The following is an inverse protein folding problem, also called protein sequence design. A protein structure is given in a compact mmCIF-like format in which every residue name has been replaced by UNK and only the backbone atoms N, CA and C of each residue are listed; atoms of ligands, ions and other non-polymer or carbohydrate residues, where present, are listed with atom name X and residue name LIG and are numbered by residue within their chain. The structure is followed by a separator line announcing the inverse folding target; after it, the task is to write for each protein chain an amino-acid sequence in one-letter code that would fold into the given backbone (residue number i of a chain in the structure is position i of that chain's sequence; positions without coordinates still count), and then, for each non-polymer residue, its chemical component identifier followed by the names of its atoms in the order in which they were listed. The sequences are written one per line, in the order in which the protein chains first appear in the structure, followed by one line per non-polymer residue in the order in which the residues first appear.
data_IF_744666940135
#
_entry.id   IF_744666940135
#
_cell.length_a   1.000
_cell.length_b   1.000
_cell.length_c   1.000
_cell.angle_alpha   90.00
_cell.angle_beta   90.00
_cell.angle_gamma   90.00
#
_symmetry.space_group_name_H-M   'P 1'
#
loop_
_entity.id
_entity.type
_entity.pdbx_description
1 polymer ?
#
# COMPACT_ATOMS: atom_id res chain seq x y z
N UNK A 1 -11.81 17.58 5.48
CA UNK A 1 -11.52 18.20 4.57
C UNK A 1 -11.53 16.37 3.88
N UNK A 2 -11.60 16.50 2.40
CA UNK A 2 -11.43 15.50 1.70
C UNK A 2 -10.02 15.37 0.85
N UNK A 3 -9.32 14.91 1.85
CA UNK A 3 -7.63 15.07 1.03
C UNK A 3 -7.41 13.94 -0.53
N UNK A 4 -8.60 13.15 -0.37
CA UNK A 4 -8.57 12.43 -2.14
C UNK A 4 -9.28 12.84 -2.95
N UNK A 5 -10.07 13.90 -2.60
CA UNK A 5 -10.74 14.74 -3.84
C UNK A 5 -10.70 15.83 -5.18
N UNK A 6 -9.56 15.92 -4.35
CA UNK A 6 -8.70 17.40 -5.31
C UNK A 6 -7.73 17.22 -5.62
N UNK A 7 -6.88 16.57 -5.22
CA UNK A 7 -5.48 16.21 -6.10
C UNK A 7 -5.32 14.19 -6.08
N UNK A 8 -4.49 14.13 -6.92
CA UNK A 8 -4.01 12.88 -7.26
C UNK A 8 -3.25 12.76 -5.90
N UNK A 9 -3.77 11.79 -5.49
CA UNK A 9 -2.22 11.10 -3.98
C UNK A 9 -0.97 10.82 -4.92
N UNK A 10 0.14 11.18 -4.22
CA UNK A 10 1.18 10.57 -4.48
C UNK A 10 1.38 9.29 -4.33
N UNK A 11 2.31 8.45 -5.79
CA UNK A 11 2.27 6.67 -5.67
C UNK A 11 3.80 6.66 -4.87
N UNK A 12 3.54 5.92 -3.84
CA UNK A 12 4.68 5.72 -3.31
C UNK A 12 5.75 4.17 -3.93
N UNK A 13 6.97 4.34 -4.74
CA UNK A 13 7.57 3.11 -4.85
C UNK A 13 8.58 3.22 -3.71
N UNK A 14 8.90 1.84 -4.02
CA UNK A 14 9.91 1.10 -2.81
C UNK A 14 11.22 0.80 -3.83
N UNK A 15 12.37 1.48 -3.97
CA UNK A 15 13.76 1.51 -4.40
C UNK A 15 14.40 1.02 -3.34
N UNK A 16 15.38 -0.33 -3.60
CA UNK A 16 15.90 -0.51 -2.43
C UNK A 16 15.34 -0.47 -0.90
N UNK A 17 16.02 -0.20 -0.02
CA UNK A 17 15.72 0.25 1.38
C UNK A 17 14.88 1.13 1.63
N UNK A 18 14.82 2.10 0.22
CA UNK A 18 13.89 3.48 0.39
C UNK A 18 12.48 3.73 0.06
N UNK A 19 11.95 4.53 0.75
CA UNK A 19 10.52 4.88 0.17
C UNK A 19 11.10 6.22 -0.96
N UNK A 20 10.08 6.04 -2.10
CA UNK A 20 10.11 6.90 -2.97
C UNK A 20 8.71 7.68 -3.78
N UNK A 21 8.99 9.04 -3.56
CA UNK A 21 7.96 9.78 -4.00
C UNK A 21 8.02 10.99 -4.24
N UNK A 22 7.92 12.01 -5.32
CA UNK A 22 8.12 13.39 -5.32
C UNK A 22 9.66 14.14 -5.28
N UNK A 23 10.21 12.98 -5.85
CA UNK A 23 11.33 13.41 -5.48
C UNK A 23 12.33 12.90 -4.62
N UNK A 24 11.53 12.53 -3.14
CA UNK A 24 11.73 12.57 -2.06
C UNK A 24 12.51 10.84 -2.01
N UNK A 25 13.26 10.43 -1.25
CA UNK A 25 14.06 9.34 -0.48
C UNK A 25 14.12 9.25 0.74
N UNK A 26 13.54 8.18 1.24
CA UNK A 26 13.75 8.28 2.67
C UNK A 26 13.45 6.94 3.11
N UNK A 27 14.36 6.68 4.27
CA UNK A 27 14.32 4.87 4.75
C UNK A 27 13.13 4.41 5.48
N UNK A 28 12.31 5.88 6.12
CA UNK A 28 10.75 5.35 6.33
C UNK A 28 9.76 6.56 6.22
N UNK A 29 8.98 6.21 6.41
CA UNK A 29 7.43 7.14 6.26
C UNK A 29 6.68 7.41 7.65
N UNK A 30 6.52 8.64 8.17
CA UNK A 30 5.08 8.78 9.29
C UNK A 30 3.87 9.19 8.34
N UNK A 31 2.88 8.07 9.38
CA UNK A 31 1.73 8.41 8.11
C UNK A 31 0.34 8.18 8.82
N UNK A 32 -0.74 8.83 8.50
CA UNK A 32 -1.70 8.38 9.54
C UNK A 32 -2.34 7.61 8.37
N UNK A 33 -2.93 6.20 8.13
CA UNK A 33 -3.81 5.46 7.68
C UNK A 33 -4.93 5.80 7.42
N UNK A 34 -5.65 6.14 6.08
CA UNK A 34 -6.98 6.39 5.60
C UNK A 34 -7.80 5.40 4.98
N UNK A 35 -7.08 4.72 4.65
CA UNK A 35 -8.20 3.08 3.60
C UNK A 35 -6.78 2.59 3.74
N UNK A 36 -7.33 0.92 3.78
CA UNK A 36 -6.81 0.00 3.77
C UNK A 36 -7.54 -0.91 2.65
N UNK A 37 -7.81 -0.88 0.82
CA UNK A 37 -8.26 -1.95 0.39
C UNK A 37 -7.52 -3.29 -0.45
N UNK A 38 -7.94 -3.92 -0.56
CA UNK A 38 -7.61 -5.14 -1.33
C UNK A 38 -6.99 -4.81 -2.67
N UNK A 39 -6.10 -4.98 -3.44
CA UNK A 39 -6.12 -4.83 -4.87
C UNK A 39 -5.24 -6.03 -5.44
N UNK A 40 -5.26 -6.39 -6.73
CA UNK A 40 -4.93 -7.45 -7.90
C UNK A 40 -4.45 -6.53 -9.03
N UNK A 41 -3.13 -7.00 -9.21
CA UNK A 41 -1.79 -6.43 -9.99
C UNK A 41 -1.66 -8.27 -10.92
N UNK A 42 -1.71 -7.71 -12.71
CA UNK A 42 -0.94 -8.95 -13.08
C UNK A 42 -0.04 -7.81 -13.83
N UNK A 43 1.27 -8.45 -13.88
CA UNK A 43 2.62 -7.79 -14.47
C UNK A 43 3.05 -8.60 -15.61
N UNK A 44 3.12 -8.25 -17.13
CA UNK A 44 3.93 -9.38 -17.86
C UNK A 44 4.81 -8.59 -18.54
N UNK A 45 6.31 -9.08 -18.38
CA UNK A 45 7.59 -8.44 -19.07
C UNK A 45 7.30 -7.17 -18.42
N UNK A 46 7.15 -6.71 -16.93
CA UNK A 46 7.23 -5.10 -16.39
C UNK A 46 5.97 -4.70 -16.48
N UNK A 47 5.33 -4.80 -17.80
CA UNK A 47 4.19 -3.75 -18.20
C UNK A 47 2.73 -4.45 -17.21
N UNK A 48 2.30 -3.50 -16.72
CA UNK A 48 0.60 -3.93 -15.83
C UNK A 48 -0.61 -4.15 -16.93
N UNK A 49 -0.72 -5.49 -17.17
CA UNK A 49 -1.56 -5.93 -18.20
C UNK A 49 -3.42 -5.93 -17.37
N UNK A 50 -3.53 -6.12 -15.66
CA UNK A 50 -4.81 -6.44 -15.49
C UNK A 50 -4.59 -5.55 -14.13
N UNK A 51 -5.25 -4.96 -13.63
CA UNK A 51 -5.40 -4.42 -12.29
C UNK A 51 -6.72 -4.36 -12.07
N UNK A 52 -7.52 -4.64 -10.81
CA UNK A 52 -8.78 -4.62 -9.98
C UNK A 52 -8.33 -4.23 -8.84
N UNK A 53 -9.29 -2.53 -8.72
CA UNK A 53 -9.22 -2.06 -7.58
C UNK A 53 -9.74 -2.51 -6.37
N UNK A 54 -10.63 -3.74 -6.15
CA UNK A 54 -11.66 -4.15 -5.54
C UNK A 54 -11.40 -5.57 -5.17
N UNK A 55 -10.18 -5.96 -6.04
CA UNK A 55 -9.82 -7.30 -6.19
C UNK A 55 -10.71 -8.47 -6.45
N UNK A 56 -11.61 -7.79 -7.20
CA UNK A 56 -12.80 -8.43 -8.01
C UNK A 56 -13.35 -8.76 -9.26
N UNK A 57 -13.19 -7.45 -9.73
CA UNK A 57 -13.37 -6.95 -10.93
C UNK A 57 -12.42 -6.62 -11.07
N UNK A 58 -11.68 -6.84 -12.74
CA UNK A 58 -10.73 -5.54 -13.66
C UNK A 58 -10.92 -4.60 -14.03
N UNK A 59 -10.77 -3.74 -14.37
CA UNK A 59 -10.42 -2.47 -15.11
C UNK A 59 -11.39 -2.44 -16.59
N UNK A 60 -11.33 -3.75 -17.08
CA UNK A 60 -12.06 -4.53 -18.38
C UNK A 60 -13.32 -5.15 -17.90
N UNK A 61 -13.90 -5.15 -16.84
CA UNK A 61 -14.83 -5.32 -16.45
C UNK A 61 -15.31 -6.99 -15.95
N UNK A 62 -13.74 -7.89 -15.98
CA UNK A 62 -13.75 -8.97 -16.01
C UNK A 62 -13.79 -9.45 -14.41
N UNK A 63 -14.56 -10.54 -14.05
CA UNK A 63 -14.38 -10.76 -12.29
C UNK A 63 -13.17 -11.67 -12.36
N UNK A 64 -12.69 -11.47 -11.54
CA UNK A 64 -11.19 -12.14 -11.36
C UNK A 64 -11.15 -13.82 -10.90
N UNK A 65 -12.56 -14.09 -10.36
CA UNK A 65 -12.69 -15.10 -9.81
C UNK A 65 -12.83 -16.26 -10.87
N UNK A 66 -13.44 -15.98 -12.11
CA UNK A 66 -13.64 -16.48 -13.18
C UNK A 66 -12.38 -15.90 -14.48
N UNK A 67 -11.17 -15.67 -14.02
CA UNK A 67 -10.02 -15.35 -14.57
C UNK A 67 -9.18 -16.53 -14.55
N UNK A 68 -8.76 -17.30 -15.67
CA UNK A 68 -8.04 -18.59 -16.16
C UNK A 68 -6.21 -17.93 -14.92
N UNK A 69 -6.25 -16.98 -15.38
CA UNK A 69 -4.88 -16.75 -15.62
C UNK A 69 -4.85 -15.78 -13.57
N UNK A 70 -5.88 -15.59 -12.87
CA UNK A 70 -5.63 -15.27 -11.96
C UNK A 70 -4.54 -15.56 -10.82
N UNK A 71 -4.06 -16.79 -10.98
CA UNK A 71 -3.04 -17.52 -10.22
C UNK A 71 -1.84 -16.49 -10.21
N UNK A 72 -1.55 -15.77 -11.65
CA UNK A 72 -0.59 -15.23 -11.58
C UNK A 72 -0.39 -13.45 -11.44
N UNK A 73 -1.27 -13.05 -10.76
CA UNK A 73 -2.06 -11.76 -10.46
C UNK A 73 -1.78 -11.91 -8.92
N UNK A 74 -0.59 -10.70 -8.38
CA UNK A 74 -0.20 -10.48 -7.42
C UNK A 74 -1.61 -9.83 -6.23
N UNK A 75 -1.86 -10.40 -5.35
CA UNK A 75 -2.49 -9.60 -4.35
C UNK A 75 -1.40 -8.64 -3.83
N UNK A 76 -2.32 -7.51 -3.47
CA UNK A 76 -1.66 -6.38 -2.81
C UNK A 76 -2.82 -5.86 -1.92
N UNK A 77 -2.32 -5.05 -1.02
CA UNK A 77 -3.36 -4.27 -0.01
C UNK A 77 -2.49 -2.33 -0.46
N UNK A 78 -3.63 -1.95 -0.74
CA UNK A 78 -3.48 -0.42 -1.27
C UNK A 78 -4.06 0.51 0.34
N UNK A 79 -3.03 0.86 0.60
CA UNK A 79 -2.53 2.18 2.10
C UNK A 79 -3.03 3.55 1.11
N UNK A 80 -4.19 3.89 1.52
CA UNK A 80 -4.46 5.41 1.44
C UNK A 80 -3.78 6.32 2.84
N UNK A 81 -2.65 6.64 2.38
CA UNK A 81 -2.21 7.49 3.71
C UNK A 81 -2.19 9.03 3.68
N UNK A 82 -1.99 9.79 5.09
CA UNK A 82 -1.56 11.04 5.16
C UNK A 82 -0.37 11.14 5.68
N UNK A 83 1.06 11.47 4.62
CA UNK A 83 1.94 12.19 5.30
C UNK A 83 2.08 13.18 6.04
N UNK A 84 2.37 12.56 7.59
CA UNK A 84 2.16 13.46 8.47
C UNK A 84 3.62 14.25 8.96
N UNK A 85 4.39 14.55 7.99
CA UNK A 85 6.01 15.23 8.35
C UNK A 85 5.63 16.86 7.62
N UNK A 86 5.09 16.27 6.23
CA UNK A 86 4.53 17.97 6.15
C UNK A 86 3.32 18.36 6.96
N UNK A 87 4.07 20.04 6.44
CA UNK A 87 2.73 20.82 7.14
C UNK A 87 1.68 20.65 6.80
N UNK A 88 0.78 20.29 5.12
CA UNK A 88 -0.18 20.17 4.65
C UNK A 88 -1.07 18.81 4.54
N UNK A 89 -0.24 17.70 5.44
CA UNK A 89 -0.97 15.93 5.01
C UNK A 89 -0.78 15.90 3.71
N UNK A 90 0.34 15.35 3.36
CA UNK A 90 0.15 15.33 1.71
C UNK A 90 -0.30 13.57 1.60
N UNK A 91 -1.21 13.60 0.60
CA UNK A 91 -2.31 12.31 0.63
C UNK A 91 -1.35 11.17 -0.71
N UNK A 92 -1.19 10.47 -0.05
CA UNK A 92 0.22 9.27 -0.48
C UNK A 92 -0.37 7.77 -0.70
N UNK A 93 -0.17 7.19 -1.46
CA UNK A 93 -0.76 5.98 -2.12
C UNK A 93 0.78 5.20 -1.79
N UNK A 94 0.22 3.89 -0.50
CA UNK A 94 1.63 2.38 -1.11
C UNK A 94 0.56 1.55 -1.29
N UNK A 95 1.08 0.13 -2.17
CA UNK A 95 0.26 -0.67 -2.45
C UNK A 95 1.56 -1.93 -1.44
N UNK A 96 0.94 -2.54 -0.82
CA UNK A 96 2.21 -3.40 0.08
C UNK A 96 2.18 -4.80 -0.35
N UNK A 97 2.70 -5.40 -0.60
CA UNK A 97 3.28 -6.89 -0.90
C UNK A 97 2.16 -8.08 0.28
N UNK A 98 2.21 -9.32 -0.14
CA UNK A 98 1.80 -9.83 0.71
C UNK A 98 2.73 -10.20 2.48
N UNK A 99 3.84 -10.78 2.37
CA UNK A 99 5.20 -10.08 3.00
C UNK A 99 4.64 -9.56 4.37
N UNK A 100 3.77 -8.34 4.09
CA UNK A 100 3.53 -6.99 4.68
C UNK A 100 2.61 -7.01 5.65
N UNK A 101 1.74 -8.21 4.96
CA UNK A 101 -0.05 -8.11 5.81
C UNK A 101 -0.21 -8.55 7.07
N UNK A 102 1.07 -9.90 7.45
CA UNK A 102 1.25 -10.07 9.03
C UNK A 102 1.24 -9.09 9.48
N UNK A 103 2.50 -8.12 9.52
CA UNK A 103 2.78 -7.03 10.10
C UNK A 103 1.87 -6.25 10.36
N UNK A 104 0.77 -5.58 9.24
CA UNK A 104 0.00 -4.96 8.89
C UNK A 104 -1.44 -5.52 10.03
N UNK A 105 -1.59 -6.49 10.05
CA UNK A 105 -2.03 -7.61 11.01
C UNK A 105 -2.38 -7.59 12.16
N UNK A 106 -0.97 -7.22 12.48
CA UNK A 106 -0.46 -7.43 14.06
C UNK A 106 -0.45 -5.63 14.59
N UNK A 107 -0.17 -4.86 13.85
CA UNK A 107 -0.55 -3.17 14.56
C UNK A 107 -1.98 -2.97 14.37
N UNK A 108 -2.94 -3.12 13.22
CA UNK A 108 -4.38 -3.39 13.51
C UNK A 108 -4.67 -3.85 14.81
N UNK A 109 -4.41 -5.37 15.50
CA UNK A 109 -4.96 -6.17 16.51
C UNK A 109 -4.21 -5.15 17.64
N UNK A 110 -2.99 -4.63 17.65
CA UNK A 110 -2.55 -3.49 18.68
C UNK A 110 -3.59 -2.25 19.01
N UNK A 111 -3.26 -1.93 18.07
CA UNK A 111 -4.30 -0.24 17.63
C UNK A 111 -5.45 -0.26 17.83
N UNK A 112 -6.22 -1.01 17.10
CA UNK A 112 -7.61 -1.36 16.98
C UNK A 112 -8.23 -0.93 16.03
N UNK A 113 -9.35 -1.65 15.09
CA UNK A 113 -10.02 -1.55 14.25
C UNK A 113 -10.18 0.38 13.38
N UNK A 114 -10.64 0.77 14.57
CA UNK A 114 -11.12 1.87 14.72
C UNK A 114 -10.13 3.47 14.65
N UNK A 115 -8.90 3.10 15.78
CA UNK A 115 -8.47 4.09 16.12
C UNK A 115 -7.40 3.83 14.57
N UNK A 116 -6.57 3.14 14.17
CA UNK A 116 -5.91 3.00 13.18
C UNK A 116 -6.18 4.22 12.31
N UNK A 117 -7.60 4.75 11.80
CA UNK A 117 -7.71 6.26 11.17
C UNK A 117 -7.26 7.53 11.56
N UNK A 118 -7.28 7.36 12.87
CA UNK A 118 -6.20 8.40 13.62
C UNK A 118 -5.15 8.23 14.02
N UNK A 119 -4.15 7.40 13.93
CA UNK A 119 -2.82 6.43 14.94
C UNK A 119 -2.10 7.01 14.43
N UNK A 120 -1.32 8.43 14.43
CA UNK A 120 0.30 7.80 13.43
C UNK A 120 1.08 7.10 13.30
N UNK A 121 1.63 6.53 12.41
CA UNK A 121 2.86 5.45 12.45
C UNK A 121 3.76 5.37 11.38
N UNK A 122 5.16 4.89 11.80
CA UNK A 122 6.11 4.65 11.21
C UNK A 122 6.08 3.68 10.38
N UNK A 123 6.15 3.89 9.05
CA UNK A 123 6.54 2.67 8.12
C UNK A 123 7.86 2.20 8.20
N UNK A 124 8.72 1.08 8.10
CA UNK A 124 9.88 1.34 7.53
C UNK A 124 9.80 -0.62 6.64
N UNK A 125 10.59 -0.18 6.12
CA UNK A 125 11.12 -1.46 5.12
C UNK A 125 12.28 -2.55 5.93
N UNK A 126 11.97 -4.08 5.72
CA UNK A 126 12.05 -4.69 6.88
C UNK A 126 12.09 -5.75 6.07
N UNK A 127 13.44 -6.79 5.86
CA UNK A 127 13.64 -8.54 5.35
C UNK A 127 13.71 -9.31 6.08
N UNK A 128 13.00 -10.13 5.29
CA UNK A 128 12.95 -11.53 6.40
C UNK A 128 14.24 -12.19 6.06
N UNK A 129 14.25 -13.64 6.79
CA UNK A 129 15.15 -14.86 6.50
C UNK A 129 15.38 -14.79 4.84
N UNK A 130 14.99 -14.92 4.36
CA UNK A 130 14.75 -15.26 3.10
C UNK A 130 14.81 -14.10 1.83
N UNK A 131 15.40 -12.79 2.50
CA UNK A 131 15.57 -11.76 1.96
C UNK A 131 14.39 -11.20 1.24
N UNK A 132 13.45 -11.35 1.67
CA UNK A 132 11.91 -11.19 1.19
C UNK A 132 11.56 -9.61 1.43
N UNK A 133 11.47 -8.91 1.03
CA UNK A 133 10.93 -7.58 1.34
C UNK A 133 9.77 -7.29 1.42
N UNK A 134 9.39 -6.31 3.52
CA UNK A 134 8.40 -6.66 3.74
C UNK A 134 8.07 -4.86 4.51
N UNK A 135 7.02 -4.87 4.76
CA UNK A 135 6.90 -2.99 5.98
C UNK A 135 6.31 -3.39 7.04
N UNK A 136 6.88 -3.00 8.07
CA UNK A 136 6.83 -3.04 9.38
C UNK A 136 6.37 -1.77 9.55
N UNK A 137 5.18 -2.09 10.58
CA UNK A 137 4.67 -1.00 11.16
C UNK A 137 4.56 -0.59 12.35
N UNK A 138 4.95 0.69 13.18
CA UNK A 138 5.77 0.77 14.52
C UNK A 138 5.21 2.47 14.93
N UNK A 139 4.50 2.15 16.39
CA UNK A 139 3.43 3.18 16.78
C UNK A 139 4.74 4.30 17.04
#
# INVERSE_FOLDING_TARGET
MRYFDNDLPSYISIKGDQFTYDQMHTPTLRVMIQKIQPVRKHFKSGDLICYSMDGRISTSGKYCLFCDVKFRCQKKLRLSMLDITKPEFEPIILDINQPSFESLEQFIGQTGEKEILQTPVTLKIIYDEHDRRSIAFIE
#
